data_IF_666275157178
#
_entry.id   IF_666275157178
#
_cell.length_a   1.000
_cell.length_b   1.000
_cell.length_c   1.000
_cell.angle_alpha   90.00
_cell.angle_beta   90.00
_cell.angle_gamma   90.00
#
_symmetry.space_group_name_H-M   'P 1'
#
loop_
_entity.id
_entity.type
_entity.pdbx_description
1 polymer ?
#
# COMPACT_ATOMS: atom_id res chain seq x y z
N UNK A 1 -12.77 3.83 0.70
CA UNK A 1 -12.19 3.62 -0.42
C UNK A 1 -13.32 3.62 -1.83
N UNK A 2 -13.97 4.94 -1.78
CA UNK A 2 -14.84 5.18 -3.01
C UNK A 2 -14.43 4.95 -4.72
N UNK A 3 -13.35 4.50 -5.11
CA UNK A 3 -12.67 4.33 -6.38
C UNK A 3 -13.21 5.11 -7.63
N UNK A 4 -14.72 3.97 -7.83
CA UNK A 4 -15.38 4.11 -9.26
C UNK A 4 -15.79 5.51 -8.82
N UNK A 5 -16.49 6.14 -8.26
CA UNK A 5 -17.18 7.35 -7.48
C UNK A 5 -15.59 8.50 -8.05
N UNK A 6 -15.12 8.41 -7.00
CA UNK A 6 -13.86 9.41 -7.70
C UNK A 6 -13.22 9.27 -8.42
N UNK A 7 -13.00 8.17 -9.23
CA UNK A 7 -12.60 8.39 -10.40
C UNK A 7 -13.71 8.84 -11.81
N UNK A 8 -14.80 9.13 -11.20
CA UNK A 8 -15.78 9.21 -12.48
C UNK A 8 -15.98 10.77 -11.87
N UNK A 9 -15.86 11.28 -10.70
CA UNK A 9 -15.71 12.67 -10.48
C UNK A 9 -14.95 13.07 -11.40
N UNK A 10 -13.18 12.53 -11.25
CA UNK A 10 -12.47 13.06 -11.26
C UNK A 10 -11.90 13.41 -13.09
N UNK A 11 -13.45 12.26 -13.71
CA UNK A 11 -13.25 12.55 -15.25
C UNK A 11 -13.64 13.72 -15.39
N UNK A 12 -14.90 13.91 -14.92
CA UNK A 12 -15.77 15.62 -15.17
C UNK A 12 -15.14 16.46 -14.95
N UNK A 13 -14.53 16.40 -13.54
CA UNK A 13 -13.17 17.59 -13.51
C UNK A 13 -12.46 17.62 -14.85
N UNK A 14 -11.90 16.90 -15.38
CA UNK A 14 -10.91 16.63 -16.21
C UNK A 14 -11.73 17.12 -17.59
N UNK A 15 -12.86 16.95 -17.80
CA UNK A 15 -13.63 17.31 -19.15
C UNK A 15 -13.46 19.26 -18.83
N UNK A 16 -14.02 19.13 -17.52
CA UNK A 16 -14.49 20.76 -17.51
C UNK A 16 -13.07 21.49 -17.60
N UNK A 17 -12.38 21.39 -17.15
CA UNK A 17 -10.72 21.84 -17.39
C UNK A 17 -9.44 21.15 -17.67
N UNK A 18 -9.76 21.15 -18.99
CA UNK A 18 -8.83 20.68 -20.09
C UNK A 18 -7.52 20.81 -20.10
N UNK A 19 -7.27 21.83 -20.16
CA UNK A 19 -6.12 22.49 -19.60
C UNK A 19 -5.13 22.37 -18.40
N UNK A 20 -5.92 21.93 -17.25
CA UNK A 20 -5.78 22.47 -16.18
C UNK A 20 -4.76 20.82 -15.23
N UNK A 21 -3.51 20.73 -15.12
CA UNK A 21 -2.90 19.78 -14.81
C UNK A 21 -2.96 19.01 -13.61
N UNK A 22 -3.76 19.97 -13.03
CA UNK A 22 -4.34 19.65 -10.85
C UNK A 22 -5.04 18.09 -11.42
N UNK A 23 -5.42 18.89 -12.19
CA UNK A 23 -7.43 17.98 -12.22
C UNK A 23 -6.88 16.13 -12.85
N UNK A 24 -6.03 16.64 -13.95
CA UNK A 24 -5.48 15.37 -14.87
C UNK A 24 -4.17 14.60 -13.78
N UNK A 25 -3.74 14.99 -13.04
CA UNK A 25 -2.92 14.32 -11.74
C UNK A 25 -3.82 13.57 -11.11
N UNK A 26 -4.82 14.03 -9.84
CA UNK A 26 -6.12 13.40 -9.60
C UNK A 26 -6.81 12.42 -10.13
N UNK A 27 -6.51 12.54 -11.57
CA UNK A 27 -7.46 11.16 -12.14
C UNK A 27 -6.51 10.37 -12.52
N UNK A 28 -5.15 10.65 -12.50
CA UNK A 28 -4.00 9.79 -12.46
C UNK A 28 -4.02 8.82 -11.22
N UNK A 29 -4.26 10.22 -9.99
CA UNK A 29 -3.58 9.40 -8.56
C UNK A 29 -4.86 8.35 -8.33
N UNK A 30 -6.22 8.30 -8.73
CA UNK A 30 -7.11 7.41 -8.30
C UNK A 30 -7.32 6.63 -9.39
N UNK A 31 -6.58 6.11 -10.33
CA UNK A 31 -6.65 5.74 -11.51
C UNK A 31 -5.34 4.48 -10.83
N UNK A 32 -4.26 4.55 -10.76
CA UNK A 32 -3.19 4.16 -10.44
C UNK A 32 -3.44 3.40 -8.74
N UNK A 33 -4.03 4.64 -7.62
CA UNK A 33 -4.26 3.79 -6.90
C UNK A 33 -5.21 2.44 -6.40
N UNK A 34 -6.27 2.84 -7.10
CA UNK A 34 -7.39 1.64 -7.82
C UNK A 34 -6.82 0.83 -7.81
N UNK A 35 -5.65 0.60 -8.83
CA UNK A 35 -5.06 -0.21 -9.82
C UNK A 35 -4.11 -1.10 -8.82
N UNK A 36 -3.56 -0.24 -8.32
CA UNK A 36 -2.57 -0.87 -7.07
C UNK A 36 -3.26 -1.99 -5.75
N UNK A 37 -4.46 -1.50 -5.40
CA UNK A 37 -5.49 -1.52 -4.72
C UNK A 37 -5.93 -3.12 -4.80
N UNK A 38 -6.62 -3.41 -6.41
CA UNK A 38 -7.38 -4.36 -6.58
C UNK A 38 -6.42 -5.51 -7.19
N UNK A 39 -5.17 -5.27 -7.67
CA UNK A 39 -3.42 -5.96 -8.26
C UNK A 39 -3.07 -6.72 -7.10
N UNK A 40 -3.28 -5.92 -5.86
CA UNK A 40 -2.36 -5.95 -4.81
C UNK A 40 -1.16 -5.69 -4.51
N UNK A 41 -0.77 -4.81 -5.55
CA UNK A 41 0.65 -4.28 -6.06
C UNK A 41 0.95 -3.42 -4.68
N UNK A 42 -0.02 -2.89 -3.80
CA UNK A 42 -0.02 -1.88 -2.43
C UNK A 42 0.60 -2.55 -1.33
N UNK A 43 1.28 -4.01 -1.70
CA UNK A 43 1.91 -4.37 -0.49
C UNK A 43 2.73 -3.77 -0.84
N UNK A 44 3.26 -3.56 0.91
CA UNK A 44 4.62 -2.72 1.84
C UNK A 44 5.25 -3.90 2.26
N UNK A 45 5.22 -4.94 1.85
CA UNK A 45 6.08 -6.12 2.84
C UNK A 45 7.77 -6.18 2.67
N UNK A 46 8.00 -5.75 1.30
CA UNK A 46 9.75 -5.27 1.09
C UNK A 46 10.12 -4.21 1.79
N UNK A 47 9.22 -3.70 2.48
CA UNK A 47 9.79 -2.19 3.32
C UNK A 47 9.19 -2.69 4.70
N UNK A 48 8.54 -3.35 5.12
CA UNK A 48 8.37 -3.91 6.60
C UNK A 48 7.74 -5.57 6.63
N UNK A 49 8.60 -5.86 7.59
CA UNK A 49 8.99 -7.60 7.59
C UNK A 49 7.61 -8.41 8.04
N UNK A 50 6.10 -7.01 7.72
CA UNK A 50 4.96 -7.68 8.01
C UNK A 50 4.46 -6.72 6.70
N UNK A 51 3.77 -7.42 6.20
CA UNK A 51 2.57 -6.09 5.07
C UNK A 51 1.49 -5.82 5.61
N UNK A 52 1.57 -4.35 5.33
CA UNK A 52 0.00 -4.04 5.88
C UNK A 52 -0.88 -4.34 4.92
N UNK A 53 -0.25 -4.42 3.57
CA UNK A 53 -1.64 -4.91 2.54
C UNK A 53 -1.10 -6.07 1.76
N UNK A 54 -0.99 -6.79 2.75
CA UNK A 54 0.14 -7.65 1.66
C UNK A 54 -0.27 -9.10 0.83
N UNK A 55 -0.86 -8.87 -0.25
CA UNK A 55 -1.48 -9.54 -1.25
C UNK A 55 0.22 -9.87 -2.30
N UNK A 56 -0.36 -10.57 -2.97
CA UNK A 56 0.58 -11.75 -4.11
C UNK A 56 0.15 -10.58 -5.49
N UNK A 57 1.28 -9.75 -5.69
CA UNK A 57 0.66 -9.01 -6.82
C UNK A 57 0.40 -9.07 -8.32
N UNK A 58 -0.80 -9.15 -8.78
CA UNK A 58 -1.15 -9.94 -9.82
C UNK A 58 -1.61 -8.77 -11.02
N UNK A 59 -1.08 -9.42 -12.37
CA UNK A 59 -0.45 -8.68 -13.35
C UNK A 59 -1.54 -7.14 -13.72
N UNK A 60 -1.68 -6.00 -13.75
CA UNK A 60 -2.69 -5.17 -14.12
C UNK A 60 -2.83 -5.47 -15.75
N UNK A 61 -4.25 -5.12 -15.81
CA UNK A 61 -4.93 -5.46 -17.44
C UNK A 61 -4.19 -4.03 -18.61
N UNK A 62 -4.21 -4.42 -19.43
CA UNK A 62 -3.21 -3.39 -20.32
C UNK A 62 -4.00 -2.19 -20.43
N UNK A 63 -5.40 -2.40 -20.76
CA UNK A 63 -6.01 -1.31 -20.89
C UNK A 63 -5.95 -0.11 -19.71
N UNK A 64 -5.91 -0.40 -18.67
CA UNK A 64 -5.21 -0.06 -17.67
C UNK A 64 -3.91 0.72 -17.76
N UNK A 65 -3.02 -0.25 -18.20
CA UNK A 65 -1.59 0.51 -18.24
C UNK A 65 -1.53 1.51 -19.34
N UNK A 66 -2.68 1.37 -20.19
CA UNK A 66 -2.53 2.53 -21.69
C UNK A 66 -3.26 3.51 -20.64
N UNK A 67 -4.23 3.26 -20.58
CA UNK A 67 -4.88 4.41 -19.49
C UNK A 67 -3.50 5.23 -18.34
N UNK A 68 -3.05 4.68 -17.47
CA UNK A 68 -2.31 5.30 -16.52
C UNK A 68 -1.45 6.22 -17.57
N UNK A 69 -0.97 5.63 -18.68
CA UNK A 69 0.34 5.64 -19.74
C UNK A 69 -0.12 7.20 -20.81
N UNK A 70 -1.06 7.35 -20.99
CA UNK A 70 -2.16 8.50 -21.77
C UNK A 70 -2.53 9.39 -20.76
N UNK A 71 -2.61 9.51 -19.55
CA UNK A 71 -2.89 10.42 -18.16
C UNK A 71 -1.24 10.77 -18.05
N UNK A 72 -0.24 10.08 -17.89
CA UNK A 72 0.53 10.76 -17.69
C UNK A 72 1.57 11.57 -18.71
N UNK A 73 1.21 11.11 -20.08
CA UNK A 73 1.54 11.84 -21.33
C UNK A 73 1.02 12.96 -21.44
N UNK A 74 -0.62 13.19 -21.03
CA UNK A 74 -1.11 14.36 -20.99
C UNK A 74 -0.69 15.31 -20.30
N UNK A 75 -0.45 14.69 -18.56
CA UNK A 75 0.14 15.61 -17.60
C UNK A 75 1.06 16.49 -18.07
N UNK A 76 2.01 15.39 -18.55
CA UNK A 76 3.55 16.16 -18.71
C UNK A 76 3.54 17.04 -20.10
N UNK A 77 2.90 16.67 -20.68
CA UNK A 77 2.68 17.75 -22.21
C UNK A 77 2.02 19.13 -21.36
N UNK A 78 1.17 19.77 -20.80
CA UNK A 78 0.76 20.35 -20.28
C UNK A 78 1.22 21.00 -18.97
N UNK A 79 2.02 20.57 -18.40
CA UNK A 79 2.75 20.93 -17.44
C UNK A 79 4.05 21.52 -18.14
N UNK A 80 4.77 21.02 -19.06
CA UNK A 80 6.03 21.51 -19.62
C UNK A 80 5.03 22.44 -20.41
N UNK A 81 4.19 22.76 -21.05
CA UNK A 81 3.91 24.16 -21.94
C UNK A 81 3.72 25.06 -21.00
N UNK A 82 3.07 24.74 -19.77
CA UNK A 82 3.41 25.82 -18.63
C UNK A 82 4.92 26.04 -18.54
N UNK A 83 5.76 25.56 -18.76
CA UNK A 83 6.89 25.52 -17.84
C UNK A 83 7.68 26.14 -19.21
N UNK A 84 7.60 26.22 -20.05
CA UNK A 84 8.15 26.60 -21.51
C UNK A 84 7.90 28.00 -21.70
N UNK A 85 6.28 28.58 -20.69
CA UNK A 85 5.94 29.86 -21.06
C UNK A 85 6.63 30.75 -19.64
N UNK A 86 7.09 29.89 -18.57
CA UNK A 86 7.62 30.49 -17.23
C UNK A 86 8.43 29.37 -16.42
N UNK A 87 9.49 29.37 -16.67
CA UNK A 87 10.32 27.96 -16.03
C UNK A 87 10.28 28.28 -13.98
N UNK A 88 9.41 29.00 -13.44
CA UNK A 88 9.74 29.47 -11.99
C UNK A 88 8.03 29.04 -12.07
N UNK A 89 7.28 28.73 -12.86
CA UNK A 89 5.59 28.71 -12.22
C UNK A 89 5.83 27.14 -11.24
N UNK A 90 5.42 27.28 -10.34
CA UNK A 90 5.63 26.95 -8.72
C UNK A 90 4.93 25.68 -8.94
N UNK A 91 3.33 25.75 -9.39
CA UNK A 91 1.77 25.38 -9.60
C UNK A 91 2.76 24.01 -10.74
N UNK A 92 3.53 24.39 -12.04
CA UNK A 92 3.18 23.64 -13.23
C UNK A 92 4.75 22.64 -12.64
N UNK A 93 6.18 23.57 -11.90
CA UNK A 93 6.92 22.66 -11.17
C UNK A 93 6.18 21.50 -10.20
N UNK A 94 5.43 21.64 -9.34
CA UNK A 94 4.75 20.89 -8.41
C UNK A 94 4.24 19.97 -8.87
N UNK A 95 2.87 20.04 -10.09
CA UNK A 95 2.29 19.17 -11.03
C UNK A 95 2.94 17.91 -11.27
N UNK A 96 4.13 18.45 -12.32
CA UNK A 96 5.20 17.96 -12.89
C UNK A 96 5.81 16.62 -11.84
N UNK A 97 6.49 17.47 -10.93
CA UNK A 97 6.99 16.17 -10.00
C UNK A 97 6.02 15.57 -9.62
N UNK A 98 4.18 15.96 -9.01
CA UNK A 98 3.48 14.88 -8.83
C UNK A 98 3.42 13.72 -9.78
N UNK A 99 3.23 13.74 -11.57
CA UNK A 99 3.45 13.27 -12.60
C UNK A 99 4.47 12.26 -12.62
N UNK A 100 5.56 12.67 -12.13
CA UNK A 100 7.01 11.83 -12.09
C UNK A 100 6.42 10.59 -11.02
N UNK A 101 6.65 11.52 -9.85
CA UNK A 101 6.71 10.81 -8.71
C UNK A 101 5.23 9.50 -9.01
N UNK A 102 4.20 9.66 -9.33
CA UNK A 102 2.97 8.68 -10.41
C UNK A 102 3.38 7.63 -11.00
N UNK A 103 4.85 8.30 -12.01
CA UNK A 103 5.15 7.17 -12.81
C UNK A 103 6.23 6.79 -12.16
N UNK A 104 6.89 6.65 -11.54
CA UNK A 104 8.19 6.40 -10.72
C UNK A 104 7.21 4.98 -9.92
N UNK A 105 6.40 5.00 -9.28
CA UNK A 105 5.16 4.00 -8.70
C UNK A 105 4.84 3.26 -9.62
N UNK A 106 4.15 3.97 -10.38
CA UNK A 106 3.78 2.78 -11.68
C UNK A 106 4.80 1.61 -12.22
N UNK A 107 5.96 2.54 -12.71
CA UNK A 107 7.24 1.58 -13.51
C UNK A 107 7.68 1.07 -12.60
N UNK A 108 7.85 1.20 -11.34
CA UNK A 108 8.24 0.28 -10.36
C UNK A 108 7.53 -0.97 -9.85
N UNK A 109 6.66 -0.78 -9.82
CA UNK A 109 5.13 -1.98 -9.72
C UNK A 109 4.84 -2.41 -9.64
N UNK A 110 4.20 -2.32 -11.24
CA UNK A 110 3.50 -2.56 -12.52
C UNK A 110 4.56 -3.17 -13.12
N UNK A 111 5.39 -2.19 -14.13
CA UNK A 111 6.01 -2.79 -15.27
C UNK A 111 7.70 -3.28 -14.83
N UNK A 112 8.01 -3.35 -13.25
CA UNK A 112 9.66 -3.42 -12.97
C UNK A 112 10.33 -3.09 -13.53
N UNK A 113 10.41 -1.61 -14.25
CA UNK A 113 11.20 -1.00 -15.22
C UNK A 113 12.00 -0.22 -14.12
N UNK A 114 12.65 -0.79 -13.22
CA UNK A 114 13.47 -0.04 -12.24
C UNK A 114 14.41 1.28 -12.63
N UNK A 115 14.97 1.25 -13.82
CA UNK A 115 15.78 2.36 -14.22
C UNK A 115 14.59 3.54 -14.45
N UNK A 116 13.44 3.48 -15.43
CA UNK A 116 12.48 4.96 -15.56
C UNK A 116 12.18 4.90 -14.16
N UNK A 117 11.86 4.04 -12.81
CA UNK A 117 11.53 4.35 -12.01
C UNK A 117 12.15 5.21 -10.78
N UNK A 118 13.49 4.72 -11.12
CA UNK A 118 14.65 5.82 -10.68
C UNK A 118 14.72 7.18 -10.69
N UNK A 119 14.36 7.68 -12.42
CA UNK A 119 14.55 8.38 -13.82
C UNK A 119 13.64 9.42 -12.97
N UNK A 120 12.54 8.30 -13.10
CA UNK A 120 11.13 10.16 -12.36
C UNK A 120 11.71 10.20 -10.84
N UNK A 121 11.83 8.96 -10.17
CA UNK A 121 11.75 9.44 -8.83
C UNK A 121 12.43 10.58 -8.85
N UNK A 122 13.63 10.66 -9.05
CA UNK A 122 14.83 11.98 -9.25
C UNK A 122 14.23 13.14 -10.01
N UNK A 123 13.72 12.62 -11.00
CA UNK A 123 13.28 13.84 -11.67
C UNK A 123 11.94 14.76 -10.52
N UNK A 124 11.12 13.55 -10.02
CA UNK A 124 10.14 14.24 -8.91
C UNK A 124 11.04 15.15 -8.02
N UNK A 125 11.55 14.09 -7.51
CA UNK A 125 12.35 15.31 -6.28
C UNK A 125 13.36 16.73 -6.46
N UNK A 126 13.89 16.71 -7.53
CA UNK A 126 14.46 18.06 -7.70
C UNK A 126 13.37 19.03 -8.78
N UNK A 127 12.34 18.60 -9.34
CA UNK A 127 11.03 19.21 -8.89
C UNK A 127 10.30 20.43 -7.86
N UNK A 128 10.08 19.29 -6.86
CA UNK A 128 9.69 19.23 -5.71
C UNK A 128 10.71 20.18 -4.43
N UNK A 129 12.09 20.32 -4.82
CA UNK A 129 12.88 20.67 -4.08
C UNK A 129 13.04 22.23 -4.74
N UNK A 130 12.76 22.46 -5.92
CA UNK A 130 12.80 23.51 -6.92
C UNK A 130 11.43 24.27 -6.50
N UNK A 131 10.18 23.74 -6.01
CA UNK A 131 9.09 24.14 -5.23
C UNK A 131 9.32 24.49 -4.15
N UNK A 132 10.28 24.35 -3.45
CA UNK A 132 10.52 24.43 -2.40
C UNK A 132 11.37 25.77 -2.11
N UNK A 133 12.41 25.89 -3.15
CA UNK A 133 13.26 26.90 -3.38
C UNK A 133 12.67 28.28 -3.53
N UNK A 134 11.12 28.24 -4.45
CA UNK A 134 10.75 29.18 -4.77
C UNK A 134 9.90 29.53 -3.48
N UNK A 135 8.98 28.81 -2.91
CA UNK A 135 7.91 28.91 -2.26
C UNK A 135 8.56 28.00 -1.04
N UNK A 136 9.33 28.40 0.16
CA UNK A 136 9.39 27.30 0.89
C UNK A 136 8.42 26.88 1.93
N UNK A 137 6.99 27.92 2.15
CA UNK A 137 5.84 27.37 2.41
C UNK A 137 5.37 26.52 1.83
N UNK A 138 5.07 26.26 0.40
CA UNK A 138 4.65 25.02 0.23
C UNK A 138 4.55 23.36 0.63
N UNK A 139 4.49 23.25 1.99
CA UNK A 139 3.73 22.42 2.53
C UNK A 139 3.98 21.08 2.02
N UNK A 140 2.94 21.15 0.78
CA UNK A 140 2.94 19.55 0.32
C UNK A 140 3.84 18.84 -0.70
N UNK A 141 5.42 20.50 -1.09
CA UNK A 141 5.96 19.48 -1.76
C UNK A 141 7.15 18.47 -0.91
N UNK A 142 6.93 18.97 0.50
CA UNK A 142 7.63 18.45 1.22
C UNK A 142 7.73 16.56 1.56
N UNK A 143 6.45 16.17 0.77
CA UNK A 143 6.03 14.86 0.59
C UNK A 143 6.92 14.04 0.13
N UNK A 144 7.19 14.22 -1.21
CA UNK A 144 8.44 13.68 -2.43
C UNK A 144 9.44 13.97 -1.68
N UNK A 145 9.82 15.00 -1.23
CA UNK A 145 11.59 15.39 -0.70
C UNK A 145 11.77 14.73 0.30
N UNK A 146 10.96 14.13 1.29
CA UNK A 146 10.78 13.70 2.47
C UNK A 146 11.17 12.27 2.51
N UNK A 147 9.88 11.59 1.73
CA UNK A 147 10.10 9.92 1.15
C UNK A 147 11.93 10.34 0.76
N UNK A 148 11.96 10.90 -0.09
CA UNK A 148 13.08 10.76 -1.00
C UNK A 148 14.76 10.63 -0.07
N UNK A 149 14.74 11.49 0.93
CA UNK A 149 15.75 11.78 1.76
C UNK A 149 16.08 10.34 3.05
N UNK A 150 14.52 10.19 3.54
CA UNK A 150 14.10 9.02 4.37
C UNK A 150 14.76 7.90 3.65
N UNK A 151 14.55 7.08 2.56
CA UNK A 151 14.90 6.24 1.79
C UNK A 151 16.59 6.16 1.27
N UNK A 152 16.72 7.65 0.68
CA UNK A 152 18.06 7.40 0.58
C UNK A 152 19.07 7.41 2.08
N UNK A 153 18.64 8.15 2.98
CA UNK A 153 19.06 8.01 4.19
C UNK A 153 19.45 6.77 5.22
N UNK A 154 17.97 5.57 4.41
CA UNK A 154 18.42 4.25 5.13
C UNK A 154 19.30 3.09 4.06
N UNK A 155 19.84 3.93 2.80
CA UNK A 155 20.81 2.85 2.23
C UNK A 155 21.82 2.21 2.84
N UNK A 156 22.52 0.80 2.19
CA UNK A 156 23.84 0.45 3.03
C UNK A 156 24.67 1.72 2.49
N UNK A 157 25.64 1.59 3.47
CA UNK A 157 26.91 2.99 3.47
C UNK A 157 27.36 2.87 2.23
N UNK A 158 27.92 2.08 1.39
CA UNK A 158 28.50 2.03 -0.14
C UNK A 158 27.63 2.35 -0.95
N UNK A 159 26.05 2.44 -1.38
CA UNK A 159 25.38 2.34 -2.06
C UNK A 159 25.22 4.24 -1.85
N UNK A 160 25.33 4.44 -0.60
CA UNK A 160 24.78 6.38 -0.56
C UNK A 160 26.15 6.89 -1.13
N UNK A 161 27.31 6.05 -0.81
CA UNK A 161 28.72 7.01 -1.65
C UNK A 161 28.27 6.78 -2.86
N UNK A 162 28.27 5.43 -3.19
CA UNK A 162 27.94 5.67 -4.98
C UNK A 162 26.04 6.60 -5.43
N UNK A 163 25.44 6.85 -4.68
CA UNK A 163 24.33 7.67 -4.90
C UNK A 163 24.55 9.49 -4.28
N UNK A 164 25.67 9.49 -3.80
CA UNK A 164 26.36 10.75 -3.37
C UNK A 164 27.00 11.42 -4.64
N UNK A 165 27.78 10.10 -5.29
CA UNK A 165 28.73 10.85 -6.37
C UNK A 165 27.52 11.02 -7.83
N UNK A 166 26.45 10.57 -7.90
CA UNK A 166 25.29 10.78 -8.80
C UNK A 166 24.68 11.88 -8.29
N UNK A 167 25.34 12.57 -7.44
CA UNK A 167 24.45 13.52 -6.86
C UNK A 167 22.93 13.56 -5.93
N UNK A 168 23.16 12.74 -5.86
CA UNK A 168 22.28 12.46 -4.75
C UNK A 168 22.46 12.04 -3.66
N UNK A 169 21.94 12.67 -2.58
CA UNK A 169 21.80 12.78 -1.13
C UNK A 169 20.99 12.77 -0.21
N UNK A 170 20.65 12.02 1.54
CA UNK A 170 19.82 11.90 1.89
C UNK A 170 19.64 12.01 3.11
N UNK A 171 18.70 12.52 4.33
CA UNK A 171 19.20 12.76 5.79
C UNK A 171 17.63 12.17 6.28
N UNK A 172 18.01 10.73 6.95
CA UNK A 172 16.69 9.95 7.77
C UNK A 172 16.20 11.29 8.53
N UNK A 173 16.58 11.55 9.20
CA UNK A 173 15.97 12.78 10.22
C UNK A 173 15.40 14.00 9.26
N UNK A 174 15.96 14.33 8.37
CA UNK A 174 15.25 15.55 7.45
C UNK A 174 13.92 14.88 6.77
N UNK A 175 13.96 13.57 6.39
CA UNK A 175 12.94 12.58 5.92
C UNK A 175 11.87 12.79 7.02
N UNK A 176 12.09 12.11 8.42
CA UNK A 176 10.69 11.72 8.85
C UNK A 176 10.84 13.23 9.27
N UNK A 177 11.24 14.49 9.90
CA UNK A 177 10.94 15.76 10.31
C UNK A 177 9.73 16.44 8.94
N UNK A 178 10.08 16.31 7.38
CA UNK A 178 9.64 17.16 6.17
C UNK A 178 7.86 16.02 6.39
N UNK A 179 8.31 14.62 6.32
CA UNK A 179 7.16 14.05 6.46
C UNK A 179 6.03 14.88 7.47
N UNK A 180 6.57 14.63 9.07
CA UNK A 180 5.83 15.08 9.77
C UNK A 180 5.02 16.65 9.73
N UNK A 181 6.14 17.46 9.11
CA UNK A 181 5.25 18.75 8.70
C UNK A 181 3.97 18.65 8.12
N UNK A 182 3.76 17.69 6.36
CA UNK A 182 2.95 17.40 5.78
C UNK A 182 2.14 16.69 6.29
N UNK A 183 2.10 15.85 7.19
CA UNK A 183 1.45 15.02 7.98
C UNK A 183 0.20 16.09 9.04
N UNK A 184 0.75 16.96 9.65
CA UNK A 184 0.29 17.68 10.44
C UNK A 184 -0.55 19.35 9.89
N UNK A 185 -0.92 19.48 8.62
CA UNK A 185 -0.90 20.63 7.58
C UNK A 185 -2.07 20.08 7.26
N UNK A 186 -2.96 21.15 7.20
CA UNK A 186 -4.22 21.65 6.14
C UNK A 186 -4.15 20.75 4.63
N UNK A 187 -3.28 20.36 4.54
CA UNK A 187 -2.78 20.72 2.41
C UNK A 187 -2.96 18.92 2.28
N UNK A 188 -3.69 19.07 0.58
CA UNK A 188 -3.86 17.97 -0.01
C UNK A 188 -2.89 16.77 1.05
N UNK A 189 -2.03 16.65 0.47
CA UNK A 189 -0.32 15.18 0.78
C UNK A 189 -0.93 15.49 2.41
N UNK A 190 -1.29 15.75 3.36
CA UNK A 190 -1.70 15.81 4.65
C UNK A 190 -1.81 13.85 5.14
N UNK A 191 -3.01 13.65 4.55
CA UNK A 191 -3.26 12.34 3.87
C UNK A 191 -2.89 11.24 3.78
N UNK A 192 -1.84 11.86 2.66
CA UNK A 192 -0.78 10.50 2.14
C UNK A 192 0.28 10.46 2.97
N UNK A 193 1.45 11.70 3.40
CA UNK A 193 2.21 11.53 4.77
C UNK A 193 2.38 10.86 5.70
N UNK A 194 0.64 10.52 6.04
CA UNK A 194 0.20 10.07 7.38
C UNK A 194 0.92 8.49 7.35
N UNK A 195 0.52 8.26 5.81
CA UNK A 195 0.33 6.93 5.15
C UNK A 195 1.75 6.68 5.00
N UNK A 196 2.36 7.10 4.54
CA UNK A 196 4.34 7.12 3.72
C UNK A 196 4.99 7.67 5.25
N UNK A 197 4.34 8.11 6.41
CA UNK A 197 5.28 8.11 7.78
C UNK A 197 4.89 7.20 8.42
N UNK A 198 3.67 6.69 8.22
CA UNK A 198 3.62 4.96 9.24
C UNK A 198 4.34 3.87 9.11
N UNK A 199 4.86 4.07 8.09
CA UNK A 199 5.65 3.16 6.97
C UNK A 199 7.03 3.00 7.28
N UNK A 200 7.51 4.31 7.64
CA UNK A 200 8.87 4.71 8.07
C UNK A 200 8.71 4.10 9.52
N UNK A 201 8.09 4.96 10.33
CA UNK A 201 7.95 5.09 11.59
C UNK A 201 8.12 3.34 12.19
N UNK A 202 7.39 2.41 11.58
CA UNK A 202 6.95 1.17 11.95
C UNK A 202 8.49 0.28 11.68
N UNK A 203 9.54 0.81 10.84
CA UNK A 203 10.42 0.03 10.16
C UNK A 203 11.68 1.08 11.46
N UNK A 204 11.25 2.47 12.02
CA UNK A 204 12.19 3.16 13.30
C UNK A 204 11.29 2.35 14.51
N UNK A 205 10.53 1.63 14.55
CA UNK A 205 9.79 0.90 16.06
C UNK A 205 9.28 2.02 16.92
N UNK A 206 8.60 3.62 16.09
CA UNK A 206 7.92 4.83 16.47
C UNK A 206 6.39 4.22 16.69
N UNK A 207 5.81 3.22 17.17
CA UNK A 207 5.05 2.75 17.06
C UNK A 207 3.68 3.64 17.47
N UNK A 208 3.75 3.97 18.65
CA UNK A 208 2.74 5.09 19.17
C UNK A 208 2.54 6.17 18.09
N UNK A 209 3.14 6.77 17.89
CA UNK A 209 3.13 7.90 16.56
C UNK A 209 3.00 7.27 15.51
N UNK A 210 3.10 6.06 14.99
CA UNK A 210 2.73 5.56 14.16
C UNK A 210 1.07 5.48 14.14
N UNK A 211 0.68 4.33 15.36
CA UNK A 211 -0.76 4.54 15.58
C UNK A 211 -1.72 5.61 16.11
N UNK A 212 -0.90 6.40 16.26
CA UNK A 212 -1.56 8.09 16.51
C UNK A 212 -2.04 8.45 14.68
N UNK A 213 -1.34 8.75 14.29
CA UNK A 213 -1.99 8.75 12.11
C UNK A 213 -2.72 8.00 12.00
N UNK A 214 -3.00 6.56 12.24
CA UNK A 214 -3.56 5.98 11.64
C UNK A 214 -5.18 6.09 12.93
N UNK A 215 -5.11 6.31 13.79
CA UNK A 215 -6.19 6.31 14.26
C UNK A 215 -7.09 8.08 13.69
N UNK A 216 -6.36 8.86 13.84
CA UNK A 216 -6.53 10.21 13.14
C UNK A 216 -7.39 9.54 11.61
N UNK A 217 -6.99 9.08 10.67
CA UNK A 217 -7.22 8.62 9.30
C UNK A 217 -8.60 7.59 9.91
N UNK A 218 -8.44 6.68 10.84
CA UNK A 218 -9.83 5.71 11.48
C UNK A 218 -11.25 6.62 11.33
N UNK A 219 -10.66 7.54 12.41
CA UNK A 219 -11.72 8.76 12.62
C UNK A 219 -12.33 9.65 11.22
N UNK A 220 -11.58 9.75 10.38
CA UNK A 220 -11.80 10.70 9.49
C UNK A 220 -12.08 9.98 8.30
N UNK A 221 -12.25 8.43 8.02
CA UNK A 221 -12.49 7.71 7.13
C UNK A 221 -13.19 6.68 7.62
N UNK A 222 -13.45 6.18 8.19
CA UNK A 222 -14.71 5.45 8.83
C UNK A 222 -14.92 4.20 8.06
N UNK A 223 -14.94 4.30 6.57
CA UNK A 223 -15.43 3.03 5.32
C UNK A 223 -13.76 3.16 5.28
N UNK A 224 -12.69 3.28 5.55
CA UNK A 224 -11.56 2.37 4.79
C UNK A 224 -11.04 1.69 6.03
N UNK A 225 -11.30 0.29 5.97
CA UNK A 225 -10.73 -0.99 6.82
C UNK A 225 -9.22 -0.68 6.66
N UNK A 226 -8.29 -0.02 5.91
CA UNK A 226 -7.18 -0.58 5.45
C UNK A 226 -6.46 0.41 7.11
N UNK A 227 -6.76 1.55 7.22
CA UNK A 227 -6.43 1.82 8.78
C UNK A 227 -6.56 1.73 10.30
N UNK A 228 -8.15 0.66 9.96
CA UNK A 228 -7.87 -0.03 11.18
C UNK A 228 -7.19 -1.37 11.60
N UNK A 229 -7.07 -1.39 10.33
CA UNK A 229 -6.37 -3.11 10.01
C UNK A 229 -4.83 -2.68 10.52
N UNK A 230 -4.17 -1.43 10.13
CA UNK A 230 -2.55 -1.18 10.56
C UNK A 230 -2.65 -0.87 11.65
N UNK A 231 -3.80 -0.04 12.12
CA UNK A 231 -3.67 -0.47 13.94
C UNK A 231 -3.64 -1.70 14.36
N UNK A 232 -4.06 -2.74 14.03
CA UNK A 232 -3.69 -4.05 14.98
C UNK A 232 -2.76 -4.07 14.02
N UNK A 233 -1.78 -4.49 13.07
CA UNK A 233 -0.95 -4.28 12.69
C UNK A 233 0.35 -4.12 13.76
N UNK A 234 -0.02 -2.54 13.60
CA UNK A 234 0.84 -1.82 14.79
C UNK A 234 0.89 -2.36 16.13
N UNK A 235 -0.62 -2.37 16.69
CA UNK A 235 -0.23 -3.24 17.99
C UNK A 235 0.64 -4.54 18.22
N UNK A 236 0.43 -5.69 16.84
CA UNK A 236 0.95 -6.93 16.67
C UNK A 236 2.44 -6.44 16.59
N UNK A 237 3.44 -5.43 16.03
CA UNK A 237 4.37 -5.44 15.97
C UNK A 237 4.57 -5.00 17.11
N UNK A 238 4.39 -4.38 18.03
CA UNK A 238 4.53 -3.35 18.86
C UNK A 238 4.74 -4.60 20.15
N UNK A 239 3.84 -5.80 20.02
CA UNK A 239 4.26 -7.03 20.98
C UNK A 239 2.46 -6.92 22.21
N UNK A 240 1.98 -5.72 21.85
CA UNK A 240 0.30 -5.60 22.31
C UNK A 240 -0.61 -6.48 21.71
N UNK A 241 -0.42 -7.96 21.81
CA UNK A 241 -1.05 -8.98 20.86
C UNK A 241 -2.72 -9.21 21.24
N UNK A 242 -3.10 -8.71 22.53
CA UNK A 242 -4.42 -8.39 23.17
C UNK A 242 -5.59 -7.73 22.42
N UNK A 243 -4.31 -6.62 22.30
CA UNK A 243 -5.19 -4.83 21.44
C UNK A 243 -4.87 -5.68 20.38
N UNK A 244 -3.95 -6.05 19.73
CA UNK A 244 -3.85 -6.81 18.08
C UNK A 244 -5.34 -7.13 17.45
N UNK A 245 -5.35 -8.57 18.52
CA UNK A 245 -6.01 -9.69 18.49
C UNK A 245 -7.69 -8.59 18.65
N UNK A 246 -7.96 -7.87 19.10
CA UNK A 246 -9.52 -7.53 19.43
C UNK A 246 -9.52 -6.49 18.50
N UNK A 247 -8.67 -5.74 17.60
CA UNK A 247 -8.65 -4.60 16.89
C UNK A 247 -9.07 -5.44 15.29
N UNK A 248 -8.51 -6.76 14.99
CA UNK A 248 -8.61 -7.36 13.96
C UNK A 248 -9.93 -8.40 13.71
N UNK A 249 -10.78 -8.35 14.87
CA UNK A 249 -11.72 -8.94 15.42
C UNK A 249 -13.01 -7.82 14.76
N UNK A 250 -12.57 -6.51 15.42
CA UNK A 250 -13.82 -5.54 15.07
C UNK A 250 -13.52 -4.83 13.36
N UNK A 251 -12.80 -5.28 12.78
CA UNK A 251 -12.39 -5.22 11.40
C UNK A 251 -12.94 -5.61 10.75
N UNK A 252 -13.21 -7.10 11.24
CA UNK A 252 -13.98 -8.28 10.73
C UNK A 252 -15.33 -7.99 10.73
N UNK A 253 -15.97 -7.74 11.89
CA UNK A 253 -17.17 -7.58 12.17
C UNK A 253 -17.91 -6.24 11.77
N UNK A 254 -17.04 -5.40 11.52
CA UNK A 254 -17.26 -4.18 10.45
C UNK A 254 -17.41 -4.08 9.45
N UNK A 255 -16.51 -5.39 8.54
CA UNK A 255 -17.00 -5.45 7.79
C UNK A 255 -17.95 -6.87 7.11
N UNK A 256 -18.28 -7.45 8.23
CA UNK A 256 -19.71 -8.35 7.95
C UNK A 256 -20.79 -7.44 8.12
N UNK A 257 -21.00 -6.02 8.74
CA UNK A 257 -22.05 -5.27 9.21
C UNK A 257 -22.44 -4.53 7.76
N UNK A 258 -21.62 -4.49 6.67
CA UNK A 258 -21.75 -3.61 5.58
C UNK A 258 -20.43 -2.71 5.78
N UNK A 259 -19.97 -2.45 6.19
CA UNK A 259 -19.36 -0.90 6.78
C UNK A 259 -18.24 -0.63 5.75
N UNK A 260 -17.79 -1.49 5.15
CA UNK A 260 -16.53 -1.52 4.02
C UNK A 260 -17.05 -1.41 2.44
N UNK A 261 -18.54 -2.23 2.36
CA UNK A 261 -19.08 -2.82 1.37
C UNK A 261 -18.05 -3.76 0.58
N UNK A 262 -17.76 -3.87 -0.74
CA UNK A 262 -16.98 -4.61 -1.40
C UNK A 262 -15.13 -4.83 -1.20
N UNK A 263 -14.58 -3.57 -0.23
CA UNK A 263 -13.38 -3.56 0.50
C UNK A 263 -13.10 -5.15 0.84
N UNK A 264 -11.84 -5.53 0.51
CA UNK A 264 -11.11 -6.56 1.06
C UNK A 264 -10.87 -6.98 2.24
N UNK A 265 -11.81 -6.57 3.46
CA UNK A 265 -11.73 -6.75 5.24
C UNK A 265 -11.22 -7.91 5.35
N UNK A 266 -11.26 -9.30 4.88
CA UNK A 266 -10.75 -10.49 5.07
C UNK A 266 -9.49 -10.49 5.36
N UNK A 267 -8.79 -9.60 4.98
CA UNK A 267 -7.48 -9.33 4.97
C UNK A 267 -7.05 -9.34 6.78
N UNK A 268 -8.39 -8.87 7.56
CA UNK A 268 -7.88 -8.93 9.10
C UNK A 268 -7.97 -10.39 9.75
N UNK A 269 -9.12 -11.13 8.95
CA UNK A 269 -8.84 -12.23 9.61
C UNK A 269 -7.81 -13.24 8.98
N UNK A 270 -7.21 -13.02 7.95
CA UNK A 270 -5.71 -13.24 7.77
C UNK A 270 -4.67 -13.08 8.79
N UNK A 271 -4.57 -11.55 9.15
CA UNK A 271 -3.81 -11.46 10.26
C UNK A 271 -4.18 -11.68 11.79
N UNK A 272 -5.67 -11.82 11.83
CA UNK A 272 -6.08 -12.90 13.21
C UNK A 272 -6.04 -14.15 12.85
N UNK A 273 -5.64 -15.10 11.82
CA UNK A 273 -4.91 -16.29 11.71
C UNK A 273 -3.34 -16.25 12.15
N UNK A 274 -3.23 -15.41 11.54
CA UNK A 274 -1.39 -15.19 11.60
C UNK A 274 -1.02 -15.06 13.49
N UNK A 275 -1.81 -14.38 13.68
CA UNK A 275 -1.16 -13.76 15.16
C UNK A 275 -1.92 -14.95 16.09
N UNK A 276 -3.01 -15.79 15.91
CA UNK A 276 -3.17 -17.31 16.59
C UNK A 276 -2.53 -18.39 16.55
N UNK A 277 -1.76 -18.25 15.34
CA UNK A 277 -0.99 -19.37 14.97
C UNK A 277 0.58 -18.85 15.53
N UNK A 278 1.28 -17.77 15.86
CA UNK A 278 2.21 -17.38 16.58
C UNK A 278 2.45 -17.79 17.94
N UNK A 279 0.58 -16.97 18.51
CA UNK A 279 0.45 -17.37 20.13
C UNK A 279 0.73 -19.13 19.92
N UNK A 280 0.38 -20.07 19.08
CA UNK A 280 0.30 -21.39 19.36
C UNK A 280 -1.23 -21.65 19.48
N UNK A 281 -1.89 -21.05 19.43
CA UNK A 281 -3.36 -21.22 19.60
C UNK A 281 -3.92 -22.21 18.18
N UNK A 282 -3.38 -22.72 18.22
CA UNK A 282 -4.05 -23.48 16.61
C UNK A 282 -5.65 -23.68 16.32
N UNK A 283 -6.52 -24.06 17.14
CA UNK A 283 -8.28 -24.24 17.04
C UNK A 283 -8.74 -22.54 16.63
N UNK A 284 -7.82 -21.52 17.58
CA UNK A 284 -8.06 -20.01 17.01
C UNK A 284 -7.74 -19.91 15.76
N UNK A 285 -6.64 -20.19 15.70
CA UNK A 285 -5.88 -19.85 14.01
C UNK A 285 -6.35 -20.42 13.21
N UNK A 286 -7.12 -21.88 12.83
CA UNK A 286 -7.80 -22.30 12.33
C UNK A 286 -9.17 -21.95 12.23
N UNK A 287 -9.90 -21.15 12.62
CA UNK A 287 -11.23 -20.25 12.77
C UNK A 287 -10.71 -19.07 12.27
N UNK A 288 -9.48 -18.76 12.84
CA UNK A 288 -9.97 -17.35 11.67
C UNK A 288 -9.33 -17.05 10.39
N UNK A 289 -8.25 -17.98 10.13
CA UNK A 289 -8.12 -18.57 8.56
C UNK A 289 -9.68 -18.78 8.17
N UNK A 290 -10.53 -19.59 8.70
CA UNK A 290 -11.96 -19.96 8.30
C UNK A 290 -12.79 -18.60 7.89
N UNK A 291 -12.61 -17.69 8.41
CA UNK A 291 -13.38 -16.51 8.44
C UNK A 291 -13.38 -16.01 7.03
N UNK A 292 -11.99 -16.77 6.59
CA UNK A 292 -12.23 -15.65 5.21
C UNK A 292 -12.78 -16.55 4.15
N UNK A 293 -13.24 -17.32 4.16
CA UNK A 293 -13.83 -18.24 3.26
C UNK A 293 -15.52 -17.85 3.02
N UNK A 294 -15.93 -16.72 4.25
CA UNK A 294 -17.17 -16.06 4.94
C UNK A 294 -17.53 -14.62 4.42
N UNK A 295 -16.20 -14.07 3.58
CA UNK A 295 -16.15 -13.31 3.52
C UNK A 295 -16.95 -13.04 1.75
N UNK A 296 -17.78 -11.90 1.15
CA UNK A 296 -18.80 -12.02 -0.19
C UNK A 296 -17.82 -12.09 -1.46
N UNK A 297 -16.87 -11.63 -1.59
CA UNK A 297 -16.32 -11.75 -2.31
C UNK A 297 -14.53 -11.84 -1.91
N UNK A 298 -14.08 -13.01 -1.19
CA UNK A 298 -12.43 -12.63 -0.92
C UNK A 298 -11.39 -12.65 -2.18
N UNK A 299 -10.53 -12.03 -1.51
CA UNK A 299 -9.05 -12.12 -2.50
C UNK A 299 -9.28 -13.06 -2.67
N UNK A 300 -8.80 -13.82 -4.03
CA UNK A 300 -8.49 -15.31 -3.87
C UNK A 300 -6.95 -15.88 -3.76
N UNK A 301 -6.03 -15.00 -4.13
CA UNK A 301 -4.95 -15.29 -3.24
C UNK A 301 -4.66 -15.61 -1.91
N UNK A 302 -5.75 -14.62 -0.49
CA UNK A 302 -5.93 -14.65 0.51
C UNK A 302 -6.71 -15.83 0.85
N UNK A 303 -7.49 -15.92 0.32
CA UNK A 303 -8.62 -17.31 0.18
C UNK A 303 -7.90 -18.58 -0.13
N UNK A 304 -7.11 -18.40 -0.65
CA UNK A 304 -6.08 -19.72 -0.91
C UNK A 304 -5.16 -20.35 0.16
N UNK A 305 -3.93 -19.14 0.58
CA UNK A 305 -3.42 -18.91 1.27
C UNK A 305 -3.54 -19.26 3.07
N UNK A 306 -5.00 -18.94 3.18
CA UNK A 306 -6.15 -19.33 4.53
C UNK A 306 -6.66 -20.31 4.47
N UNK A 307 -7.07 -20.80 3.34
CA UNK A 307 -7.38 -22.32 3.63
C UNK A 307 -6.01 -23.40 3.80
N UNK A 308 -4.93 -23.01 2.89
CA UNK A 308 -3.74 -23.80 3.20
C UNK A 308 -3.50 -23.84 4.71
N UNK A 309 -3.23 -22.47 5.16
CA UNK A 309 -3.03 -22.52 6.69
C UNK A 309 -3.61 -23.26 7.89
N UNK A 310 -5.60 -22.82 7.32
CA UNK A 310 -6.30 -23.72 8.15
C UNK A 310 -6.03 -25.24 8.05
N UNK A 311 -5.43 -25.97 6.59
CA UNK A 311 -5.54 -27.23 6.57
C UNK A 311 -4.28 -28.01 7.63
N UNK A 312 -3.40 -27.10 7.29
CA UNK A 312 -1.78 -26.92 8.86
C UNK A 312 -2.01 -27.02 10.08
N UNK A 313 -3.33 -26.11 10.42
CA UNK A 313 -3.15 -26.30 12.08
C UNK A 313 -4.40 -27.43 12.18
N UNK A 314 -5.33 -28.04 11.43
CA UNK A 314 -6.17 -28.61 11.38
C UNK A 314 -5.33 -30.44 11.68
N UNK A 315 -4.12 -30.16 10.73
CA UNK A 315 -3.01 -31.62 10.79
C UNK A 315 -2.70 -31.17 12.14
N UNK A 316 -1.60 -29.97 12.48
CA UNK A 316 -0.62 -30.37 13.89
C UNK A 316 -2.00 -31.05 15.37
N UNK A 317 -3.41 -30.13 14.52
CA UNK A 317 -4.22 -30.86 15.63
C UNK A 317 -4.72 -32.23 15.93
N UNK A 318 -4.31 -32.94 14.84
CA UNK A 318 -4.72 -34.46 14.47
C UNK A 318 -6.30 -34.81 14.07
N UNK A 319 -6.69 -33.39 12.87
CA UNK A 319 -7.75 -33.45 12.74
C UNK A 319 -7.63 -33.68 11.13
N UNK A 320 -7.27 -34.92 10.93
CA UNK A 320 -6.86 -35.33 9.43
C UNK A 320 -8.07 -35.18 8.44
N UNK A 321 -9.30 -35.31 8.74
CA UNK A 321 -10.54 -34.97 8.01
C UNK A 321 -10.86 -33.54 6.96
N UNK A 322 -10.43 -33.23 8.55
CA UNK A 322 -10.64 -31.52 8.17
C UNK A 322 -9.45 -30.49 7.51
N UNK A 323 -8.25 -31.11 8.18
CA UNK A 323 -7.35 -30.63 6.80
C UNK A 323 -7.43 -31.12 5.12
N UNK A 324 -8.10 -32.30 4.78
CA UNK A 324 -8.12 -33.03 3.70
C UNK A 324 -8.85 -31.77 3.01
N UNK A 325 -9.79 -31.60 3.33
CA UNK A 325 -11.04 -30.58 3.08
C UNK A 325 -10.68 -29.38 2.93
N UNK A 326 -9.65 -28.74 3.66
CA UNK A 326 -8.81 -27.27 2.99
C UNK A 326 -7.97 -27.82 2.34
N UNK A 327 -7.20 -28.84 2.22
CA UNK A 327 -6.25 -28.75 1.00
C UNK A 327 -7.04 -29.35 -0.22
N UNK A 328 -8.19 -29.67 -0.03
CA UNK A 328 -8.75 -29.89 -1.41
C UNK A 328 -9.55 -28.30 -1.97
N UNK A 329 -9.91 -27.43 -0.63
CA UNK A 329 -10.07 -26.42 -1.65
C UNK A 329 -9.32 -25.28 -1.91
N UNK A 330 -8.42 -25.76 -1.53
CA UNK A 330 -6.76 -25.31 -2.25
C UNK A 330 -6.81 -25.63 -3.59
N UNK A 331 -7.15 -26.63 -4.37
CA UNK A 331 -6.68 -27.59 -5.33
C UNK A 331 -7.94 -26.90 -6.35
N UNK A 332 -8.89 -26.89 -5.64
CA UNK A 332 -10.40 -26.48 -6.57
C UNK A 332 -10.24 -24.82 -7.03
N UNK A 333 -9.20 -24.60 -6.48
CA UNK A 333 -9.03 -22.58 -6.96
C UNK A 333 -8.04 -23.00 -8.11
N UNK A 334 -7.07 -22.13 -7.92
CA UNK A 334 -5.49 -21.87 -9.27
C UNK A 334 -5.14 -23.32 -8.90
N UNK A 335 -4.83 -24.11 -9.35
CA UNK A 335 -4.09 -25.19 -8.96
C UNK A 335 -2.72 -24.95 -9.01
N UNK A 336 -2.26 -23.83 -10.08
CA UNK A 336 -0.76 -23.38 -10.53
C UNK A 336 0.02 -22.34 -9.74
N UNK A 337 -0.27 -22.26 -8.61
CA UNK A 337 0.53 -21.78 -7.52
C UNK A 337 1.36 -22.20 -6.23
N UNK A 338 2.12 -21.78 -5.54
CA UNK A 338 2.55 -22.62 -4.88
C UNK A 338 2.16 -22.92 -3.29
N UNK A 339 0.85 -22.06 -2.92
CA UNK A 339 -0.16 -23.22 -2.07
C UNK A 339 -0.31 -24.41 -2.90
N UNK A 340 -0.94 -24.20 -3.77
CA UNK A 340 -1.59 -25.88 -4.45
C UNK A 340 -0.80 -26.65 -4.61
N UNK A 341 1.03 -26.58 -4.48
CA UNK A 341 1.83 -27.13 -4.67
C UNK A 341 2.42 -27.82 -2.97
N UNK A 342 2.04 -26.98 -2.08
CA UNK A 342 1.81 -27.02 -0.93
C UNK A 342 0.77 -27.86 -0.62
N UNK A 343 -0.43 -27.83 -1.03
CA UNK A 343 -1.46 -28.60 -0.75
C UNK A 343 -1.13 -30.02 -1.12
N UNK A 344 -1.22 -29.98 -2.52
CA UNK A 344 -0.77 -31.34 -2.92
C UNK A 344 0.28 -32.27 -1.92
N UNK A 345 1.53 -31.68 -1.94
CA UNK A 345 2.53 -32.62 -0.54
C UNK A 345 1.66 -33.05 0.49
N UNK A 346 0.70 -32.09 1.36
CA UNK A 346 0.17 -32.39 2.30
C UNK A 346 -0.70 -33.01 2.43
N UNK A 347 -1.45 -33.48 1.35
CA UNK A 347 -2.62 -34.29 1.04
C UNK A 347 -1.67 -35.73 1.05
N UNK A 348 -0.83 -35.79 0.80
CA UNK A 348 0.32 -36.89 0.59
C UNK A 348 0.55 -37.49 1.96
N UNK A 349 1.14 -36.48 2.75
CA UNK A 349 1.61 -36.25 4.20
C UNK A 349 0.97 -35.08 5.19
N UNK A 350 1.04 -35.58 6.36
CA UNK A 350 0.17 -34.71 6.78
C UNK A 350 1.54 -33.64 7.59
N UNK A 351 1.08 -32.38 7.48
CA UNK A 351 1.87 -31.19 7.97
C UNK A 351 2.19 -31.39 9.39
N UNK A 352 3.71 -30.99 9.73
CA UNK A 352 4.35 -31.38 10.55
C UNK A 352 5.34 -29.72 10.76
N UNK A 353 5.41 -29.55 12.10
CA UNK A 353 6.30 -28.13 12.60
C UNK A 353 7.33 -28.68 12.62
#
# INVERSE_FOLDING_TARGET
MDYDRATQEFEKLVEKHPDDPFAVNHLLTVVLMHDLYDTGAMNTGDYANDSFIGRTPRPTDQKIKDQIKDLVKRALALEEQQLKNNSNDINALYCRGVTRAQFAVYTGLVERAWFSALRNAVGARHDHERVLELDPAYTDAKLVVGTHNYVVGNLPWSVKVAAAIAGLSGSKDKGLSYLREVAKSDGENSVDAKVVLTLFLRREHHYDEAMGYMQDLTAKFPRNHLFLTEIANLQRASGDLPAAQATYRRVWQNGREGKYGTLHYELAAWGLGELLRTKKDLPGAAAAYELVNQAPAPDPDILQKANLAAGEMYDLMQKRDLAMKRYETVLAGNANTGPADQARRYIREAYRE
#
